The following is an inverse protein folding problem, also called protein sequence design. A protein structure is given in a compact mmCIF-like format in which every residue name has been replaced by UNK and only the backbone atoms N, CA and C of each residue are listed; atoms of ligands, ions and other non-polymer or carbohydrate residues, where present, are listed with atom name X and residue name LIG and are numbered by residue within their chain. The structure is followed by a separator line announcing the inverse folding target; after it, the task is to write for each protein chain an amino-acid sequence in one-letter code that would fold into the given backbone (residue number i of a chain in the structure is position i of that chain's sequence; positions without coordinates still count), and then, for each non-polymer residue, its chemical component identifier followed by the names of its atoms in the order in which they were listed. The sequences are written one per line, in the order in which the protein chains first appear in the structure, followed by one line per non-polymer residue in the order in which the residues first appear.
data_IF_896437725689
#
_entry.id   IF_896437725689
#
_cell.length_a   1.000
_cell.length_b   1.000
_cell.length_c   1.000
_cell.angle_alpha   90.00
_cell.angle_beta   90.00
_cell.angle_gamma   90.00
#
_symmetry.space_group_name_H-M   'P 1'
#
loop_
_entity.id
_entity.type
_entity.pdbx_description
1 polymer ?
#
# COMPACT_ATOMS: atom_id res chain seq x y z
N UNK A 1 -27.41 11.58 -15.64
CA UNK A 1 -26.45 10.67 -14.69
C UNK A 1 -25.91 11.60 -14.01
N UNK A 2 -25.73 11.31 -12.74
CA UNK A 2 -25.41 12.49 -11.87
C UNK A 2 -23.96 12.16 -11.40
N UNK A 3 -22.76 12.38 -12.11
CA UNK A 3 -21.16 12.44 -11.22
C UNK A 3 -21.37 13.40 -10.00
N UNK A 4 -21.40 12.87 -8.69
CA UNK A 4 -20.84 13.11 -7.55
C UNK A 4 -19.80 13.55 -7.66
N UNK A 5 -19.23 14.46 -8.38
CA UNK A 5 -17.70 14.83 -7.89
C UNK A 5 -17.23 15.45 -6.52
N UNK A 6 -16.84 14.61 -5.68
CA UNK A 6 -16.43 14.77 -4.52
C UNK A 6 -14.81 15.88 -4.46
N UNK A 7 -15.35 16.61 -3.56
CA UNK A 7 -14.65 17.69 -3.16
C UNK A 7 -13.42 16.66 -2.73
N UNK A 8 -11.91 16.58 -3.29
CA UNK A 8 -10.93 16.38 -3.05
C UNK A 8 -9.93 17.03 -2.82
N UNK A 9 -9.21 17.09 -1.07
CA UNK A 9 -8.16 18.17 -0.70
C UNK A 9 -6.78 17.67 -0.83
N UNK A 10 -5.94 18.08 -1.51
CA UNK A 10 -4.97 17.14 -1.79
C UNK A 10 -3.96 18.14 -1.15
N UNK A 11 -2.77 17.55 0.05
CA UNK A 11 -1.71 18.44 0.46
C UNK A 11 -0.43 17.74 -0.44
N UNK A 12 -0.07 19.18 -0.94
CA UNK A 12 1.95 18.79 -1.23
C UNK A 12 2.69 18.91 -0.54
N UNK A 13 3.91 18.03 -0.27
CA UNK A 13 5.37 18.25 0.42
C UNK A 13 6.16 18.73 -0.44
N UNK A 14 6.76 19.90 -0.35
CA UNK A 14 8.11 20.33 -0.96
C UNK A 14 8.98 19.87 0.21
N UNK A 15 10.25 20.28 -1.25
CA UNK A 15 11.60 20.09 -0.05
C UNK A 15 12.03 21.87 -0.09
N UNK A 16 12.99 22.03 0.35
CA UNK A 16 13.81 23.44 0.38
C UNK A 16 13.59 24.33 -0.86
N UNK A 17 13.92 23.72 -1.63
CA UNK A 17 13.99 24.05 -3.48
C UNK A 17 12.82 24.01 -4.49
N UNK A 18 11.75 23.81 -3.99
CA UNK A 18 10.11 24.21 -4.06
C UNK A 18 9.89 22.68 -5.02
N UNK A 19 10.56 21.94 -5.03
CA UNK A 19 10.37 20.62 -5.29
C UNK A 19 9.34 19.65 -4.73
N UNK A 20 8.34 19.26 -5.44
CA UNK A 20 7.28 18.16 -5.03
C UNK A 20 7.72 16.84 -4.57
N UNK A 21 8.23 16.88 -3.28
CA UNK A 21 8.95 15.22 -2.58
C UNK A 21 7.50 14.18 -1.96
N UNK A 22 6.70 14.85 -2.20
CA UNK A 22 5.10 14.16 -1.79
C UNK A 22 3.92 14.53 -1.88
N UNK A 23 3.00 13.51 -1.42
CA UNK A 23 1.73 14.68 -1.16
C UNK A 23 0.99 13.58 -0.39
N UNK A 24 -0.17 14.19 0.36
CA UNK A 24 -0.59 13.65 1.20
C UNK A 24 -1.98 13.67 1.14
N UNK A 25 -2.77 12.51 1.33
CA UNK A 25 -4.59 12.68 1.06
C UNK A 25 -5.09 12.48 2.56
N UNK A 26 -6.19 13.47 2.41
CA UNK A 26 -7.11 13.55 3.52
C UNK A 26 -7.31 11.77 3.78
N UNK A 27 -8.24 11.68 4.96
CA UNK A 27 -8.48 10.59 5.95
C UNK A 27 -9.11 9.75 5.15
N UNK A 28 -8.69 8.29 4.84
CA UNK A 28 -9.00 7.17 3.70
C UNK A 28 -10.70 7.21 4.25
N UNK A 29 -11.39 7.40 3.44
CA UNK A 29 -12.98 7.31 3.39
C UNK A 29 -13.16 6.11 3.00
N UNK A 30 -12.36 5.11 2.57
CA UNK A 30 -12.27 3.80 1.53
C UNK A 30 -12.20 2.95 2.96
N UNK A 31 -12.96 1.62 2.63
CA UNK A 31 -12.45 1.00 4.08
C UNK A 31 -11.41 0.37 3.94
N UNK A 32 -10.57 -0.18 5.18
CA UNK A 32 -8.95 -0.69 5.14
C UNK A 32 -8.98 -1.04 4.28
N UNK A 33 -9.92 -2.58 3.75
CA UNK A 33 -9.64 -3.30 2.61
C UNK A 33 -8.98 -3.07 1.45
N UNK A 34 -10.12 -1.90 0.81
CA UNK A 34 -9.97 -0.82 -0.39
C UNK A 34 -8.13 -0.24 -0.14
N UNK A 35 -8.18 0.40 0.85
CA UNK A 35 -7.09 1.11 1.49
C UNK A 35 -5.76 -0.10 1.16
N UNK A 36 -5.63 -0.73 1.52
CA UNK A 36 -4.97 -2.27 1.32
C UNK A 36 -4.74 -2.79 -0.18
N UNK A 37 -6.21 -2.78 -0.75
CA UNK A 37 -5.99 -3.39 -2.28
C UNK A 37 -5.23 -2.34 -3.03
N UNK A 38 -5.64 -1.04 -2.84
CA UNK A 38 -4.95 -0.21 -3.60
C UNK A 38 -4.03 0.10 -3.22
N UNK A 39 -2.95 -0.32 -2.43
CA UNK A 39 -1.27 -0.26 -1.84
C UNK A 39 -0.69 -1.20 -3.45
N UNK A 40 -1.20 -2.48 -3.01
CA UNK A 40 -0.70 -4.14 -3.69
C UNK A 40 -1.41 -3.73 -5.09
N UNK A 41 -2.29 -3.06 -5.59
CA UNK A 41 -2.63 -2.89 -7.10
C UNK A 41 -1.50 -1.84 -7.71
N UNK A 42 -1.21 -1.02 -6.80
CA UNK A 42 -0.25 0.24 -7.30
C UNK A 42 1.05 -0.09 -7.48
N UNK A 43 1.75 -1.62 -6.72
CA UNK A 43 3.06 -1.75 -6.64
C UNK A 43 3.09 -2.52 -8.66
N UNK A 44 2.38 -3.45 -9.12
CA UNK A 44 2.72 -3.79 -10.16
C UNK A 44 2.52 -2.96 -11.36
N UNK A 45 2.00 -1.61 -11.29
CA UNK A 45 2.08 -0.79 -12.35
C UNK A 45 2.72 0.28 -11.85
N UNK A 46 4.05 0.01 -11.37
CA UNK A 46 5.26 1.11 -11.16
C UNK A 46 4.68 2.46 -10.46
N UNK A 47 3.44 2.56 -9.43
CA UNK A 47 2.95 3.50 -8.94
C UNK A 47 3.48 3.48 -7.63
N UNK A 48 4.51 3.53 -7.19
CA UNK A 48 5.04 3.75 -6.40
C UNK A 48 4.47 4.70 -5.45
N UNK A 49 4.57 6.15 -6.39
CA UNK A 49 4.31 7.09 -5.37
C UNK A 49 2.74 7.33 -4.78
N UNK A 50 1.93 6.79 -5.59
CA UNK A 50 0.70 6.29 -5.48
C UNK A 50 0.07 4.97 -4.55
N UNK A 51 1.22 4.33 -4.26
CA UNK A 51 1.24 3.46 -2.82
C UNK A 51 1.89 4.09 -1.76
N UNK A 52 2.76 4.82 -1.78
CA UNK A 52 3.58 5.75 -1.09
C UNK A 52 2.37 6.84 -0.23
N UNK A 53 1.69 7.34 -0.71
CA UNK A 53 0.44 8.17 -0.72
C UNK A 53 -0.71 7.78 0.31
N UNK A 54 -0.76 6.10 0.56
CA UNK A 54 -1.38 5.67 1.59
C UNK A 54 -1.05 5.09 2.70
N UNK A 55 0.26 5.81 2.53
CA UNK A 55 0.98 5.63 3.81
C UNK A 55 0.86 6.65 5.23
N UNK A 56 0.99 6.36 6.61
CA UNK A 56 1.05 7.29 7.52
C UNK A 56 2.23 8.11 6.88
N UNK A 57 1.94 9.13 8.00
CA UNK A 57 3.23 10.38 7.57
C UNK A 57 4.48 9.89 8.50
N UNK A 58 4.46 9.01 9.75
CA UNK A 58 5.91 8.52 9.85
C UNK A 58 6.32 7.65 9.02
N UNK A 59 5.43 6.64 8.60
CA UNK A 59 6.02 5.99 7.34
C UNK A 59 6.46 6.13 5.81
N UNK A 60 6.22 7.44 5.58
CA UNK A 60 6.38 8.34 4.49
C UNK A 60 7.79 9.03 4.59
N UNK A 61 8.53 8.86 5.91
CA UNK A 61 9.97 9.97 6.34
C UNK A 61 10.65 8.23 6.39
N UNK A 62 10.34 7.43 6.45
CA UNK A 62 11.19 6.14 6.41
C UNK A 62 11.26 5.61 4.99
N UNK A 63 10.12 5.18 4.74
CA UNK A 63 10.06 4.65 2.98
C UNK A 63 9.47 4.93 2.08
N UNK A 64 10.94 6.09 1.23
CA UNK A 64 10.85 6.37 -0.10
C UNK A 64 10.11 5.70 -1.31
N UNK A 65 9.55 6.14 -2.34
CA UNK A 65 9.44 5.36 -3.47
C UNK A 65 10.19 4.18 -3.87
N UNK A 66 11.34 4.80 -4.18
CA UNK A 66 12.17 3.67 -4.48
C UNK A 66 12.83 2.53 -3.58
N UNK A 67 12.16 2.76 -1.99
CA UNK A 67 12.29 1.49 -1.52
C UNK A 67 11.00 0.24 -1.12
N UNK A 68 10.13 1.24 -1.41
CA UNK A 68 8.63 0.23 -2.05
C UNK A 68 8.61 -0.47 -3.12
N UNK A 69 9.58 0.01 -4.34
CA UNK A 69 9.92 -0.03 -5.31
C UNK A 69 11.19 -1.79 -5.39
N UNK A 70 12.15 -1.36 -4.43
CA UNK A 70 13.25 -2.25 -4.40
C UNK A 70 12.27 -3.47 -3.59
N UNK A 71 11.79 -3.31 -2.35
CA UNK A 71 11.07 -4.39 -1.66
C UNK A 71 9.96 -5.39 -2.48
N UNK A 72 9.02 -4.50 -3.62
CA UNK A 72 8.47 -5.25 -4.30
C UNK A 72 9.48 -5.87 -5.54
N UNK A 73 10.45 -5.99 -6.05
CA UNK A 73 11.09 -6.40 -7.10
C UNK A 73 11.91 -7.40 -6.41
N UNK A 74 12.27 -6.79 -5.05
CA UNK A 74 12.83 -8.52 -4.66
C UNK A 74 11.85 -9.00 -4.23
N UNK A 75 10.22 -9.09 -3.88
CA UNK A 75 9.93 -10.19 -3.62
C UNK A 75 9.58 -10.98 -5.20
N UNK A 76 9.03 -10.40 -6.17
CA UNK A 76 9.04 -10.43 -7.70
C UNK A 76 10.99 -11.72 -7.82
N UNK A 77 11.85 -11.59 -7.54
CA UNK A 77 12.52 -11.88 -7.82
C UNK A 77 12.63 -13.44 -7.33
N UNK A 78 12.11 -14.06 -6.09
CA UNK A 78 11.60 -15.26 -5.53
C UNK A 78 10.26 -15.93 -5.71
N UNK A 79 9.24 -14.88 -6.15
CA UNK A 79 7.86 -15.92 -6.56
C UNK A 79 7.35 -15.15 -7.69
N UNK A 80 8.51 -15.01 -8.60
CA UNK A 80 8.01 -14.51 -10.22
C UNK A 80 6.84 -13.18 -10.21
N UNK A 81 6.43 -12.97 -11.34
CA UNK A 81 6.01 -11.82 -11.71
C UNK A 81 4.54 -11.80 -11.43
N UNK A 82 3.68 -11.35 -10.80
CA UNK A 82 2.90 -11.15 -10.09
C UNK A 82 1.70 -11.08 -10.96
N UNK A 83 0.97 -12.14 -10.49
CA UNK A 83 -0.38 -12.30 -11.39
C UNK A 83 -1.98 -11.63 -10.74
N UNK A 84 -2.32 -11.60 -9.63
CA UNK A 84 -3.26 -11.18 -9.45
C UNK A 84 -3.58 -11.05 -7.95
N UNK A 85 -4.30 -9.87 -7.29
CA UNK A 85 -5.11 -10.60 -5.66
C UNK A 85 -5.62 -11.03 -5.78
N UNK A 86 -5.60 -12.29 -5.14
CA UNK A 86 -6.39 -13.08 -4.67
C UNK A 86 -7.55 -13.03 -3.76
N UNK A 87 -7.25 -12.47 -2.76
CA UNK A 87 -8.09 -11.97 -1.64
C UNK A 87 -7.32 -10.94 -0.56
N UNK A 88 -8.41 -10.19 0.41
CA UNK A 88 -7.66 -9.02 1.11
C UNK A 88 -8.95 -9.20 2.49
N UNK A 89 -8.65 -9.87 3.22
CA UNK A 89 -9.27 -10.13 4.70
C UNK A 89 -8.75 -9.12 6.06
N UNK A 90 -9.42 -8.74 7.04
CA UNK A 90 -9.53 -7.85 7.82
C UNK A 90 -9.27 -9.08 9.07
N UNK A 91 -7.86 -9.48 9.05
CA UNK A 91 -7.48 -10.58 10.60
C UNK A 91 -7.67 -9.62 11.74
N UNK A 92 -8.20 -8.78 12.40
CA UNK A 92 -8.38 -8.03 13.48
C UNK A 92 -8.40 -6.61 13.93
N UNK A 93 -8.80 -6.12 14.27
CA UNK A 93 -8.89 -4.74 14.42
C UNK A 93 -8.51 -4.55 16.60
N UNK A 94 -7.55 -4.27 16.60
CA UNK A 94 -6.90 -3.82 18.45
C UNK A 94 -6.41 -2.73 18.25
N UNK A 95 -6.50 -1.84 19.64
CA UNK A 95 -6.38 -0.36 20.02
C UNK A 95 -6.12 0.64 18.87
N UNK A 96 -7.11 0.21 17.76
CA UNK A 96 -7.09 1.32 16.57
C UNK A 96 -5.95 0.96 15.60
N UNK A 97 -5.74 -0.15 15.74
CA UNK A 97 -4.63 -0.87 14.30
C UNK A 97 -5.37 -1.55 13.57
N UNK A 98 -5.97 -1.92 12.44
CA UNK A 98 -6.31 -2.96 11.78
C UNK A 98 -4.91 -3.43 10.95
N UNK A 99 -5.42 -5.19 11.01
CA UNK A 99 -4.60 -6.08 10.61
C UNK A 99 -5.03 -6.31 9.31
N UNK A 100 -4.32 -6.45 8.39
CA UNK A 100 -5.07 -6.75 6.99
C UNK A 100 -4.21 -7.89 6.34
N UNK A 101 -4.83 -8.65 5.67
CA UNK A 101 -4.08 -9.51 4.67
C UNK A 101 -4.61 -9.60 3.56
N UNK A 102 -3.23 -9.44 2.59
CA UNK A 102 -3.82 -9.27 0.97
C UNK A 102 -2.73 -10.36 0.66
N UNK A 103 -3.74 -11.64 0.49
CA UNK A 103 -3.21 -12.56 -0.63
C UNK A 103 -3.07 -12.11 -2.25
N UNK A 104 -1.98 -12.73 -2.44
CA UNK A 104 -1.46 -12.35 -3.85
C UNK A 104 -0.67 -13.80 -4.49
N UNK A 105 -1.20 -13.67 -5.66
CA UNK A 105 -0.78 -14.88 -6.81
C UNK A 105 0.63 -14.40 -7.35
N UNK A 106 1.61 -14.82 -7.69
CA UNK A 106 2.63 -14.63 -8.59
C UNK A 106 2.71 -15.97 -9.34
N UNK A 107 3.02 -15.64 -10.32
CA UNK A 107 3.85 -16.92 -11.08
C UNK A 107 3.83 -18.66 -10.89
N UNK A 108 4.78 -18.41 -9.59
CA UNK A 108 5.70 -19.38 -8.26
C UNK A 108 5.16 -19.80 -7.28
N UNK A 109 4.89 -19.08 -7.03
CA UNK A 109 4.35 -18.56 -5.44
C UNK A 109 3.04 -18.01 -5.22
N UNK A 110 1.82 -18.52 -4.85
CA UNK A 110 1.19 -17.87 -3.62
C UNK A 110 1.91 -17.11 -2.30
N UNK A 111 1.53 -16.28 -1.73
CA UNK A 111 1.59 -15.28 -0.51
C UNK A 111 0.85 -14.30 -0.12
N UNK A 112 1.15 -13.79 0.92
CA UNK A 112 0.09 -12.67 1.97
C UNK A 112 1.12 -11.66 2.07
N UNK A 113 0.64 -10.41 2.16
CA UNK A 113 1.40 -9.31 2.55
C UNK A 113 0.43 -9.29 3.59
N UNK A 114 1.17 -8.65 4.88
CA UNK A 114 0.20 -8.32 6.27
C UNK A 114 0.32 -6.52 6.19
N UNK A 115 -0.43 -5.97 6.22
CA UNK A 115 -0.66 -4.75 6.26
C UNK A 115 -1.52 -3.80 7.75
N UNK A 116 -0.55 -3.05 8.28
CA UNK A 116 -1.51 -2.44 9.73
C UNK A 116 -1.99 -1.08 8.75
N UNK A 117 -3.08 -0.39 9.26
CA UNK A 117 -3.70 0.67 9.44
C UNK A 117 -3.67 0.80 10.37
N UNK A 118 -4.11 2.33 11.04
CA UNK A 118 -4.43 3.39 11.83
C UNK A 118 -5.68 3.58 11.51
N UNK A 119 -6.33 4.60 12.70
CA UNK A 119 -8.03 4.92 12.99
C UNK A 119 -8.20 5.66 11.88
N UNK A 120 -7.13 6.47 11.00
CA UNK A 120 -7.64 7.30 9.66
C UNK A 120 -7.54 6.51 8.20
N UNK A 121 -7.39 4.89 8.43
CA UNK A 121 -6.79 4.22 7.62
C UNK A 121 -5.82 4.63 6.76
N UNK A 122 -4.76 5.26 7.73
CA UNK A 122 -3.33 5.56 6.78
C UNK A 122 -2.65 3.94 7.27
N UNK A 123 -1.83 3.56 6.20
CA UNK A 123 -1.00 2.06 6.26
C UNK A 123 -0.05 2.92 7.51
N UNK A 124 0.43 2.05 8.39
CA UNK A 124 1.48 2.22 9.43
C UNK A 124 2.55 1.13 9.65
N UNK A 125 2.28 -0.30 8.68
CA UNK A 125 3.15 -1.37 8.51
C UNK A 125 3.15 -1.97 6.83
N UNK A 126 3.83 -2.40 6.52
CA UNK A 126 3.73 -3.24 5.31
C UNK A 126 5.08 -4.59 5.54
N UNK A 127 4.11 -5.66 5.53
CA UNK A 127 5.22 -6.72 5.69
C UNK A 127 5.07 -7.47 4.57
N UNK A 128 6.16 -7.44 3.98
CA UNK A 128 6.71 -8.57 2.43
C UNK A 128 7.06 -9.58 2.85
N UNK A 129 6.62 -10.96 2.86
CA UNK A 129 7.04 -12.34 3.07
C UNK A 129 8.16 -13.00 2.40
N UNK A 130 9.14 -12.91 3.27
CA UNK A 130 10.56 -13.87 3.04
C UNK A 130 10.85 -14.40 2.30
N UNK A 131 9.54 -15.83 2.67
CA UNK A 131 9.58 -17.35 2.53
C UNK A 131 8.14 -17.60 2.16
N UNK A 132 8.64 -17.13 0.88
CA UNK A 132 7.07 -17.47 -0.21
C UNK A 132 6.77 -18.99 -0.60
N UNK A 133 5.33 -19.07 -0.09
CA UNK A 133 4.63 -20.79 -0.64
C UNK A 133 4.74 -20.97 -1.96
N UNK A 134 5.51 -21.72 -2.47
CA UNK A 134 5.20 -22.14 -3.55
C UNK A 134 4.31 -23.20 -3.89
N UNK A 135 3.80 -22.98 -4.83
CA UNK A 135 2.58 -22.76 -5.80
C UNK A 135 2.34 -24.99 -6.21
#
# INVERSE_FOLDING_TARGET
MQTNTGQFRLRLLFNQQEQVVGYDLPDFVEPPEAVARNFVQALPKNQSLKARALLSPLLKTELFPQQVEQRWTTLQQRTGPFQQIVNVRNAGTEAGITLLLVEVRFRNADDSLFISLDGDNRITNVDFPENPRPN
#
